data_IF_698308388712
#
_entry.id   IF_698308388712
#
_cell.length_a   1.000
_cell.length_b   1.000
_cell.length_c   1.000
_cell.angle_alpha   90.00
_cell.angle_beta   90.00
_cell.angle_gamma   90.00
#
_symmetry.space_group_name_H-M   'P 1'
#
loop_
_entity.id
_entity.type
_entity.pdbx_description
1 polymer ?
#
# COMPACT_ATOMS: atom_id res chain seq x y z
N UNK A 1 2.48 -17.98 -12.66
CA UNK A 1 4.00 -18.44 -11.91
C UNK A 1 3.64 -19.32 -11.10
N UNK A 2 4.20 -21.05 -11.26
CA UNK A 2 3.78 -21.86 -10.39
C UNK A 2 4.63 -21.70 -9.34
N UNK A 3 4.29 -21.46 -7.82
CA UNK A 3 4.74 -21.43 -6.71
C UNK A 3 4.10 -20.71 -5.77
N UNK A 4 4.40 -20.61 -4.40
CA UNK A 4 3.59 -20.34 -3.00
C UNK A 4 3.83 -18.63 -3.64
N UNK A 5 3.01 -18.20 -3.10
CA UNK A 5 2.89 -16.70 -2.99
C UNK A 5 4.42 -16.05 -1.87
N UNK A 6 4.89 -15.32 -2.21
CA UNK A 6 6.30 -14.68 -1.04
C UNK A 6 5.55 -13.44 -0.63
N UNK A 7 4.39 -12.54 -1.46
CA UNK A 7 4.28 -11.47 -0.60
C UNK A 7 2.24 -11.36 -0.88
N UNK A 8 2.26 -11.67 0.57
CA UNK A 8 0.80 -11.50 0.45
C UNK A 8 0.28 -10.09 0.96
N UNK A 9 -0.55 -8.89 0.37
CA UNK A 9 -1.42 -7.99 1.06
C UNK A 9 -2.85 -8.48 1.81
N UNK A 10 -2.70 -8.07 2.33
CA UNK A 10 -4.48 -7.88 3.61
C UNK A 10 -4.47 -6.97 3.74
N UNK A 11 -5.55 -6.14 3.14
CA UNK A 11 -6.56 -5.33 3.25
C UNK A 11 -7.42 -5.11 2.46
N UNK A 12 -7.58 -3.51 2.24
CA UNK A 12 -8.63 -2.82 1.49
C UNK A 12 -8.04 -2.84 -0.49
N UNK A 13 -9.10 -3.25 -1.30
CA UNK A 13 -9.48 -2.79 -2.68
C UNK A 13 -10.44 -2.35 -3.15
N UNK A 14 -10.65 -1.51 -4.01
CA UNK A 14 -11.63 -0.62 -4.91
C UNK A 14 -11.71 -0.67 -6.31
N UNK A 15 -12.83 -0.18 -6.17
CA UNK A 15 -12.63 -0.06 -7.99
C UNK A 15 -12.94 1.45 -8.22
N UNK A 16 -11.75 2.16 -8.44
CA UNK A 16 -11.10 3.82 -8.13
C UNK A 16 -11.98 4.30 -10.14
N UNK A 17 -13.10 5.09 -9.89
CA UNK A 17 -13.26 6.12 -10.50
C UNK A 17 -12.48 7.50 -10.67
N UNK A 18 -11.38 7.37 -11.51
CA UNK A 18 -10.52 8.51 -11.13
C UNK A 18 -10.96 9.53 -12.65
N UNK A 19 -11.03 10.75 -12.31
CA UNK A 19 -11.24 11.80 -13.04
C UNK A 19 -9.98 13.11 -13.22
N UNK A 20 -9.65 13.30 -14.44
CA UNK A 20 -8.33 14.52 -14.28
C UNK A 20 -9.16 15.65 -14.32
N UNK A 21 -9.32 16.44 -13.62
CA UNK A 21 -9.91 17.86 -14.18
C UNK A 21 -8.74 19.37 -13.70
N UNK A 22 -9.24 20.19 -14.81
CA UNK A 22 -8.51 21.69 -14.61
C UNK A 22 -8.35 21.69 -13.21
N UNK A 23 -9.33 21.81 -12.25
CA UNK A 23 -9.84 22.33 -11.20
C UNK A 23 -10.72 21.49 -10.16
N UNK A 24 -10.75 21.20 -9.24
CA UNK A 24 -12.30 20.61 -8.31
C UNK A 24 -12.76 21.73 -8.00
N UNK A 25 -13.88 20.97 -9.08
CA UNK A 25 -15.29 22.20 -9.17
C UNK A 25 -15.66 22.44 -7.39
N UNK A 26 -16.39 24.01 -6.83
CA UNK A 26 -17.03 23.81 -6.12
C UNK A 26 -18.76 24.46 -6.51
N UNK A 27 -19.54 23.74 -6.24
CA UNK A 27 -20.38 24.45 -6.80
C UNK A 27 -20.45 24.92 -8.48
N UNK A 28 -20.30 24.34 -9.22
CA UNK A 28 -19.85 24.83 -10.81
C UNK A 28 -19.73 23.34 -11.54
N UNK A 29 -19.98 23.40 -13.29
CA UNK A 29 -19.36 22.62 -14.14
C UNK A 29 -18.28 22.60 -14.59
N UNK A 30 -17.74 21.24 -14.51
CA UNK A 30 -16.21 21.28 -15.05
C UNK A 30 -16.50 19.89 -16.35
N UNK A 31 -15.56 20.66 -17.25
CA UNK A 31 -15.10 19.11 -18.20
C UNK A 31 -14.06 18.32 -17.63
N UNK A 32 -14.31 16.77 -17.56
CA UNK A 32 -12.82 15.90 -17.67
C UNK A 32 -12.20 16.17 -18.71
N UNK A 33 -10.89 16.18 -18.38
CA UNK A 33 -9.65 16.02 -19.05
C UNK A 33 -9.67 14.56 -19.94
N UNK A 34 -9.67 13.71 -18.79
CA UNK A 34 -9.49 12.35 -19.01
C UNK A 34 -10.43 11.73 -17.99
N UNK A 35 -10.58 10.51 -17.66
CA UNK A 35 -10.96 9.33 -16.84
C UNK A 35 -10.49 8.02 -17.12
N UNK A 36 -10.48 7.37 -15.91
CA UNK A 36 -10.31 5.91 -16.08
C UNK A 36 -11.39 5.23 -14.93
N UNK A 37 -11.53 3.94 -14.83
CA UNK A 37 -11.66 3.14 -13.76
C UNK A 37 -10.63 1.57 -13.72
N UNK A 38 -10.08 2.16 -12.52
CA UNK A 38 -8.93 0.86 -12.31
C UNK A 38 -9.01 0.62 -10.87
N UNK A 39 -8.53 -1.08 -10.71
CA UNK A 39 -8.22 -1.47 -9.07
C UNK A 39 -7.58 -0.35 -8.18
N UNK A 40 -7.63 0.14 -6.98
CA UNK A 40 -7.20 0.36 -6.03
C UNK A 40 -7.23 0.09 -4.49
N UNK A 41 -7.42 0.80 -3.48
CA UNK A 41 -6.92 0.34 -1.90
C UNK A 41 -5.65 0.03 -1.75
N UNK A 42 -5.23 0.76 -0.77
CA UNK A 42 -4.01 0.67 0.05
C UNK A 42 -3.28 -0.92 -0.53
N UNK A 43 -3.63 -1.91 0.39
CA UNK A 43 -3.15 -3.40 -0.05
C UNK A 43 -3.22 -4.05 -1.29
N UNK A 44 -4.35 -3.61 -2.16
CA UNK A 44 -4.37 -4.01 -3.30
C UNK A 44 -3.64 -2.73 -3.95
N UNK A 45 -2.94 -2.06 -4.50
CA UNK A 45 -2.05 -1.36 -4.94
C UNK A 45 -0.44 -2.00 -4.48
N UNK A 46 -0.62 -1.76 -3.45
CA UNK A 46 0.29 -2.89 -2.94
C UNK A 46 0.62 -4.22 -3.31
N UNK A 47 -0.13 -5.38 -3.23
CA UNK A 47 -0.10 -6.51 -3.95
C UNK A 47 0.68 -6.53 -5.67
N UNK A 48 -0.55 -5.47 -6.63
CA UNK A 48 0.41 -5.17 -7.56
C UNK A 48 1.55 -5.00 -7.86
N UNK A 49 1.63 -3.92 -6.73
CA UNK A 49 3.08 -3.01 -7.05
C UNK A 49 4.08 -3.90 -6.51
N UNK A 50 4.13 -4.87 -5.87
CA UNK A 50 4.61 -6.17 -5.36
C UNK A 50 5.26 -7.16 -6.52
N UNK A 51 3.69 -7.04 -7.43
CA UNK A 51 4.05 -8.29 -8.53
C UNK A 51 4.76 -7.87 -9.59
N UNK A 52 4.37 -6.57 -10.01
CA UNK A 52 5.21 -5.44 -11.22
C UNK A 52 7.04 -5.15 -10.74
N UNK A 53 7.13 -5.77 -9.69
CA UNK A 53 8.75 -6.04 -8.64
C UNK A 53 9.03 -7.05 -8.98
N UNK A 54 8.59 -7.88 -9.38
CA UNK A 54 8.83 -9.65 -9.59
C UNK A 54 8.51 -9.83 -8.44
N UNK A 55 7.69 -10.39 -7.29
CA UNK A 55 7.53 -10.90 -6.30
C UNK A 55 6.11 -11.83 -6.74
N UNK A 56 6.05 -13.36 -6.49
CA UNK A 56 4.63 -13.68 -6.28
C UNK A 56 3.99 -12.99 -5.01
N UNK A 57 2.93 -12.73 -5.59
CA UNK A 57 2.11 -11.99 -4.64
C UNK A 57 0.51 -12.16 -5.16
N UNK A 58 -0.27 -12.44 -3.75
CA UNK A 58 -1.44 -12.79 -3.15
C UNK A 58 -2.21 -11.50 -2.03
N UNK A 59 -3.77 -11.18 -2.61
CA UNK A 59 -4.21 -10.14 -1.92
C UNK A 59 -5.01 -11.25 -1.34
N UNK A 60 -5.65 -10.70 -0.08
CA UNK A 60 -6.20 -11.66 1.03
C UNK A 60 -6.94 -10.04 1.54
N UNK A 61 -8.70 -10.33 1.08
CA UNK A 61 -9.35 -8.84 1.51
C UNK A 61 -10.92 -9.58 0.85
N UNK A 62 -11.69 -8.90 1.14
CA UNK A 62 -13.29 -9.08 0.53
C UNK A 62 -13.72 -7.79 -0.85
N UNK A 63 -14.40 -8.76 -1.74
CA UNK A 63 -15.15 -8.54 -2.92
C UNK A 63 -16.72 -8.32 -3.15
N UNK A 64 -17.47 -7.78 -3.71
CA UNK A 64 -18.79 -8.15 -4.15
C UNK A 64 -18.88 -9.15 -4.52
N UNK A 65 -20.15 -9.68 -5.26
CA UNK A 65 -20.44 -10.52 -6.19
C UNK A 65 -21.24 -9.85 -7.28
N UNK A 66 -20.94 -8.58 -7.04
CA UNK A 66 -21.06 -7.70 -8.41
C UNK A 66 -19.75 -7.53 -9.60
N UNK A 67 -20.37 -6.44 -10.48
CA UNK A 67 -19.42 -6.00 -11.62
C UNK A 67 -18.40 -5.52 -10.88
N UNK A 68 -18.43 -4.46 -9.99
CA UNK A 68 -16.94 -4.11 -9.75
C UNK A 68 -15.56 -5.26 -9.02
N UNK A 69 -16.18 -6.27 -8.46
CA UNK A 69 -15.71 -7.30 -7.56
C UNK A 69 -15.12 -7.97 -9.04
N UNK A 70 -15.77 -8.41 -9.52
CA UNK A 70 -15.84 -9.51 -11.16
C UNK A 70 -14.30 -8.51 -11.81
N UNK A 71 -14.38 -7.08 -11.52
CA UNK A 71 -13.55 -6.54 -12.32
C UNK A 71 -12.11 -6.21 -11.39
N UNK A 72 -12.38 -6.00 -10.22
CA UNK A 72 -10.74 -5.90 -9.19
C UNK A 72 -10.54 -7.37 -9.47
N UNK A 73 -11.05 -8.43 -9.64
CA UNK A 73 -10.50 -9.81 -9.65
C UNK A 73 -9.67 -10.44 -11.03
N UNK A 74 -10.69 -9.96 -12.03
CA UNK A 74 -9.93 -9.62 -13.41
C UNK A 74 -8.95 -8.81 -13.99
N UNK A 75 -8.19 -7.60 -13.21
CA UNK A 75 -7.54 -6.76 -13.27
C UNK A 75 -6.73 -7.59 -12.40
N UNK A 76 -6.54 -8.22 -11.34
CA UNK A 76 -5.42 -8.79 -10.47
C UNK A 76 -4.95 -9.65 -11.22
N UNK A 77 -5.44 -10.79 -11.77
CA UNK A 77 -5.37 -12.06 -12.56
C UNK A 77 -4.73 -11.41 -14.22
N UNK A 78 -4.59 -10.11 -14.62
CA UNK A 78 -3.84 -10.21 -15.36
C UNK A 78 -2.90 -8.83 -15.25
N UNK A 79 -2.82 -8.52 -13.32
CA UNK A 79 -1.11 -7.88 -13.01
C UNK A 79 -0.15 -8.89 -12.08
N UNK A 80 -1.17 -10.92 -12.32
CA UNK A 80 -0.34 -11.74 -12.00
C UNK A 80 -0.80 -12.10 -10.59
N UNK A 81 -1.05 -11.26 -9.51
CA UNK A 81 -1.73 -11.04 -8.61
C UNK A 81 -2.76 -12.54 -7.85
N UNK A 82 -2.46 -13.53 -7.19
CA UNK A 82 -3.01 -14.73 -6.60
C UNK A 82 -4.38 -14.05 -6.13
N UNK A 83 -5.35 -14.67 -5.94
CA UNK A 83 -6.40 -13.81 -5.75
C UNK A 83 -7.41 -15.06 -4.98
N UNK A 84 -6.75 -16.39 -4.89
CA UNK A 84 -7.51 -17.30 -3.88
C UNK A 84 -7.73 -17.13 -2.27
N UNK A 85 -7.22 -16.18 -2.38
CA UNK A 85 -7.36 -16.12 -0.47
C UNK A 85 -8.27 -14.65 -0.52
N UNK A 86 -9.25 -14.18 -1.60
CA UNK A 86 -10.37 -13.92 -1.42
C UNK A 86 -11.25 -14.11 -0.98
N UNK A 87 -12.35 -13.18 -0.59
CA UNK A 87 -14.00 -13.57 -0.19
C UNK A 87 -14.92 -12.97 -0.55
N UNK A 88 -15.32 -13.82 -1.90
CA UNK A 88 -16.74 -12.97 -2.05
C UNK A 88 -17.84 -12.90 -1.61
N UNK A 89 -18.28 -11.70 -1.05
CA UNK A 89 -19.31 -11.33 -0.46
C UNK A 89 -20.67 -11.81 -1.20
N UNK A 90 -21.40 -12.70 -1.07
CA UNK A 90 -22.75 -12.91 -1.88
C UNK A 90 -24.14 -11.82 -1.77
N UNK A 91 -24.26 -11.21 -2.49
CA UNK A 91 -25.33 -9.75 -2.10
C UNK A 91 -24.79 -8.52 -1.86
N UNK A 92 -23.28 -8.32 -1.83
CA UNK A 92 -22.69 -7.56 -1.28
C UNK A 92 -22.35 -6.51 -2.71
N UNK A 93 -21.98 -5.40 -2.22
CA UNK A 93 -21.35 -4.61 -3.62
C UNK A 93 -19.92 -4.11 -3.13
N UNK A 94 -19.22 -4.17 -3.94
CA UNK A 94 -17.83 -4.17 -4.00
C UNK A 94 -17.13 -2.48 -3.75
N UNK A 95 -16.49 -2.36 -2.63
CA UNK A 95 -15.73 -1.16 -2.25
C UNK A 95 -15.31 -0.23 -3.58
N UNK A 96 -16.04 0.94 -3.90
CA UNK A 96 -15.78 2.15 -5.08
C UNK A 96 -15.23 3.37 -4.19
N UNK A 97 -14.43 3.93 -4.87
CA UNK A 97 -13.54 5.49 -4.83
C UNK A 97 -14.04 6.24 -6.00
N UNK A 98 -14.27 7.58 -5.75
CA UNK A 98 -13.70 8.68 -6.63
C UNK A 98 -13.34 9.26 -6.53
N UNK A 99 -12.17 9.56 -7.65
CA UNK A 99 -11.03 10.42 -6.93
C UNK A 99 -10.57 11.60 -8.35
N UNK A 100 -11.18 13.32 -7.42
CA UNK A 100 -11.04 14.31 -8.25
C UNK A 100 -9.27 14.44 -8.31
N UNK A 101 -8.32 14.23 -9.64
CA UNK A 101 -7.25 14.81 -10.18
C UNK A 101 -6.99 16.13 -10.46
N UNK A 102 -6.37 17.15 -9.47
CA UNK A 102 -5.92 18.14 -10.53
C UNK A 102 -5.06 18.59 -11.17
N UNK A 103 -5.31 18.44 -12.24
CA UNK A 103 -3.91 17.83 -13.48
C UNK A 103 -2.91 19.16 -13.13
N UNK A 104 -3.04 20.09 -12.56
CA UNK A 104 -1.97 21.00 -12.80
C UNK A 104 -0.48 20.39 -11.58
N UNK A 105 -1.54 19.91 -10.31
CA UNK A 105 -0.39 19.33 -9.34
C UNK A 105 -0.39 18.13 -8.52
N UNK A 106 -1.09 17.37 -9.39
CA UNK A 106 -1.35 15.59 -9.32
C UNK A 106 -2.37 15.47 -7.92
N UNK A 107 -2.56 16.71 -7.47
CA UNK A 107 -3.22 16.56 -6.02
C UNK A 107 -4.59 15.91 -6.19
N UNK A 108 -5.48 15.15 -5.41
CA UNK A 108 -6.13 14.58 -5.23
C UNK A 108 -7.04 14.44 -3.97
N UNK A 109 -8.58 14.67 -4.49
CA UNK A 109 -9.38 14.20 -3.73
C UNK A 109 -10.13 12.79 -3.97
N UNK A 110 -10.76 12.29 -2.45
CA UNK A 110 -11.12 11.12 -2.70
C UNK A 110 -12.94 11.17 -1.86
N UNK A 111 -13.60 10.32 -2.47
CA UNK A 111 -14.72 10.16 -1.78
C UNK A 111 -14.68 8.37 -2.24
N UNK A 112 -15.05 7.80 -1.03
CA UNK A 112 -15.09 5.86 -1.23
C UNK A 112 -16.36 5.86 -0.31
N UNK A 113 -16.30 4.55 -0.42
CA UNK A 113 -17.52 3.26 -0.16
C UNK A 113 -17.57 2.00 0.05
N UNK A 114 -17.87 1.59 1.10
CA UNK A 114 -17.84 -0.01 1.10
C UNK A 114 -19.22 -0.62 1.94
N UNK A 115 -19.81 0.54 2.00
CA UNK A 115 -21.09 0.04 2.75
C UNK A 115 -21.78 -1.34 2.85
N UNK A 116 -21.92 -2.16 2.97
CA UNK A 116 -22.89 -3.55 2.97
C UNK A 116 -21.55 -4.35 2.66
N UNK A 117 -20.50 -3.93 2.42
CA UNK A 117 -19.30 -5.25 2.13
C UNK A 117 -18.70 -5.57 3.66
N UNK A 118 -18.95 -6.56 4.01
CA UNK A 118 -18.34 -7.55 4.94
C UNK A 118 -16.85 -7.46 5.14
N UNK A 119 -16.35 -6.71 6.15
CA UNK A 119 -14.96 -7.05 6.26
C UNK A 119 -14.08 -8.77 6.73
N UNK A 120 -12.90 -8.94 6.45
CA UNK A 120 -12.63 -10.22 6.83
C UNK A 120 -12.17 -10.12 8.26
N UNK A 121 -12.94 -11.39 8.74
CA UNK A 121 -12.83 -12.08 10.16
C UNK A 121 -11.36 -12.59 10.56
N UNK A 122 -11.62 -12.14 11.92
CA UNK A 122 -10.54 -13.40 12.65
C UNK A 122 -10.68 -15.12 12.12
N UNK A 123 -12.01 -15.25 11.89
CA UNK A 123 -12.35 -17.08 12.07
C UNK A 123 -11.76 -17.35 10.42
N UNK A 124 -11.92 -16.00 9.64
CA UNK A 124 -11.52 -16.10 7.51
C UNK A 124 -9.97 -16.93 7.62
N UNK A 125 -9.07 -15.77 8.47
CA UNK A 125 -7.93 -16.62 8.98
C UNK A 125 -8.07 -18.27 9.01
N UNK A 126 -8.23 -19.23 8.49
CA UNK A 126 -8.57 -20.65 8.86
C UNK A 126 -7.00 -20.85 8.51
N UNK A 127 -7.24 -22.60 8.25
CA UNK A 127 -5.81 -23.36 8.14
C UNK A 127 -5.31 -22.90 6.78
N UNK A 128 -6.51 -22.63 5.39
CA UNK A 128 -5.66 -22.41 4.63
C UNK A 128 -4.53 -21.02 4.54
N UNK A 129 -5.91 -20.08 4.32
CA UNK A 129 -5.18 -18.52 4.74
C UNK A 129 -3.61 -18.57 4.99
N UNK A 130 -3.94 -19.51 6.92
CA UNK A 130 -2.54 -19.29 7.70
C UNK A 130 -1.64 -20.13 7.16
N UNK A 131 -1.68 -21.02 6.48
CA UNK A 131 -0.95 -21.79 5.43
C UNK A 131 0.02 -20.88 4.55
N UNK A 132 -0.54 -20.12 3.93
CA UNK A 132 -0.01 -19.39 2.98
C UNK A 132 0.65 -18.21 3.80
N UNK A 133 0.34 -17.42 4.39
CA UNK A 133 0.85 -16.73 5.18
C UNK A 133 1.98 -17.14 5.98
N UNK A 134 2.10 -18.30 6.33
CA UNK A 134 3.67 -19.22 6.96
C UNK A 134 4.41 -19.15 6.19
N UNK A 135 4.53 -19.71 4.79
CA UNK A 135 5.42 -19.61 3.95
C UNK A 135 5.61 -18.22 2.86
N UNK A 136 4.50 -17.21 3.22
CA UNK A 136 5.44 -16.17 2.50
C UNK A 136 6.68 -15.78 3.42
N UNK A 137 7.46 -14.17 2.88
CA UNK A 137 7.92 -13.66 2.98
C UNK A 137 7.95 -12.21 3.66
N UNK A 138 7.07 -11.46 3.60
CA UNK A 138 6.18 -10.28 3.90
C UNK A 138 4.72 -10.76 4.10
N UNK A 139 4.07 -10.63 4.90
CA UNK A 139 2.84 -9.98 5.00
C UNK A 139 2.42 -8.30 5.26
N UNK A 140 1.61 -8.20 4.14
CA UNK A 140 1.30 -6.49 4.24
C UNK A 140 0.10 -6.18 4.79
N UNK A 141 0.04 -4.90 5.12
CA UNK A 141 -1.83 -4.91 6.21
C UNK A 141 -1.23 -3.30 5.90
N UNK A 142 -2.74 -2.24 5.85
CA UNK A 142 -2.83 -1.45 5.34
C UNK A 142 -4.16 -0.89 6.86
N UNK A 143 -4.16 -1.91 7.25
CA UNK A 143 -4.85 -1.41 8.90
C UNK A 143 -6.53 -1.80 8.80
N UNK A 144 -7.12 -1.88 7.23
CA UNK A 144 -8.25 -2.55 7.03
C UNK A 144 -8.30 -3.72 7.61
N UNK A 145 -9.70 -3.76 7.38
CA UNK A 145 -9.88 -5.83 8.08
C UNK A 145 -9.45 -6.29 9.37
N UNK A 146 -9.57 -5.18 10.44
CA UNK A 146 -8.88 -5.14 11.79
C UNK A 146 -8.61 -6.48 12.00
N UNK A 147 -9.74 -7.43 12.42
CA UNK A 147 -9.95 -8.63 13.19
C UNK A 147 -9.01 -9.26 12.77
N UNK A 148 -8.82 -9.95 10.91
CA UNK A 148 -8.31 -10.48 10.10
C UNK A 148 -7.00 -10.38 10.08
N UNK A 149 -6.82 -8.66 9.90
CA UNK A 149 -5.40 -8.22 10.06
C UNK A 149 -4.62 -8.92 11.00
N UNK A 150 -5.07 -8.65 12.10
CA UNK A 150 -4.46 -9.13 13.44
C UNK A 150 -4.69 -10.61 13.63
N UNK A 151 -5.26 -11.07 13.41
CA UNK A 151 -5.36 -12.94 13.19
C UNK A 151 -4.08 -13.32 12.32
N UNK A 152 -3.93 -13.02 10.76
CA UNK A 152 -3.14 -12.66 9.68
C UNK A 152 -1.56 -12.66 10.84
N UNK A 153 -1.57 -11.31 10.86
CA UNK A 153 0.05 -10.49 11.62
C UNK A 153 0.57 -11.43 12.69
N UNK A 154 -0.08 -12.37 13.72
CA UNK A 154 -0.01 -13.35 14.35
C UNK A 154 0.36 -14.74 14.07
N UNK A 155 -0.07 -15.20 12.61
CA UNK A 155 0.31 -16.07 12.03
C UNK A 155 1.57 -16.01 11.64
N UNK A 156 2.02 -14.75 11.00
CA UNK A 156 2.88 -14.64 10.30
C UNK A 156 4.14 -14.31 11.23
N UNK A 157 3.36 -13.59 12.33
CA UNK A 157 4.77 -13.36 13.68
C UNK A 157 5.10 -14.94 14.03
N UNK A 158 4.26 -15.52 14.39
CA UNK A 158 4.88 -16.89 14.53
C UNK A 158 5.73 -17.91 13.94
N UNK A 159 5.52 -17.63 12.56
CA UNK A 159 6.25 -18.24 11.84
C UNK A 159 7.49 -17.82 11.39
N UNK A 160 7.67 -16.08 12.03
CA UNK A 160 8.99 -15.35 11.45
C UNK A 160 8.51 -14.73 10.04
N UNK A 161 7.69 -14.82 9.68
CA UNK A 161 7.25 -13.64 8.36
C UNK A 161 7.53 -12.00 9.00
N UNK A 162 7.97 -11.74 8.14
CA UNK A 162 8.07 -10.12 8.24
C UNK A 162 6.67 -9.20 7.95
N UNK A 163 6.25 -8.65 9.32
CA UNK A 163 5.05 -7.65 9.48
C UNK A 163 5.10 -6.53 8.61
N UNK A 164 4.67 -6.08 7.24
CA UNK A 164 5.16 -4.64 7.08
C UNK A 164 3.80 -3.97 7.01
N UNK A 165 3.39 -3.08 8.03
CA UNK A 165 2.59 -2.17 8.59
C UNK A 165 2.48 -0.66 7.65
N UNK A 166 1.38 -0.76 6.75
CA UNK A 166 1.24 0.77 6.40
C UNK A 166 0.18 1.62 7.32
N UNK A 167 0.86 2.52 7.86
CA UNK A 167 -0.13 3.06 8.77
C UNK A 167 -0.69 4.70 8.70
N UNK A 168 -1.68 4.51 7.56
CA UNK A 168 -2.22 5.69 7.12
C UNK A 168 -3.43 7.05 8.07
N UNK A 169 -3.83 5.73 8.73
CA UNK A 169 -4.72 5.76 9.32
C UNK A 169 -5.51 5.80 10.19
N UNK A 170 -5.66 6.30 11.79
CA UNK A 170 -6.16 5.82 13.14
C UNK A 170 -7.44 5.12 12.82
N UNK A 171 -7.37 3.70 12.93
CA UNK A 171 -8.54 2.95 13.23
C UNK A 171 -8.52 1.98 14.07
N UNK A 172 -10.23 1.14 14.40
CA UNK A 172 -10.32 -0.29 15.27
C UNK A 172 -9.19 -0.78 15.39
N UNK A 173 -8.38 -1.51 16.31
CA UNK A 173 -7.34 -2.86 16.09
C UNK A 173 -6.08 -2.24 15.71
N UNK A 174 -6.00 -0.68 15.05
CA UNK A 174 -4.35 0.10 14.92
C UNK A 174 -3.76 -1.00 16.11
N UNK A 175 -3.99 -0.69 17.19
CA UNK A 175 -2.83 -0.36 18.94
C UNK A 175 -1.87 -1.97 18.22
N UNK A 176 -2.46 -2.75 18.30
CA UNK A 176 -2.34 -4.40 18.15
C UNK A 176 -1.62 -4.55 17.03
N UNK A 177 -2.20 -3.87 15.86
CA UNK A 177 -1.13 -4.00 14.64
C UNK A 177 0.36 -3.36 14.67
N UNK A 178 0.31 -2.17 15.33
CA UNK A 178 1.47 -1.22 15.71
C UNK A 178 2.79 -2.55 16.14
N UNK A 179 2.32 -2.76 17.16
CA UNK A 179 2.69 -3.94 18.73
C UNK A 179 3.40 -5.17 17.21
N UNK A 180 2.49 -5.24 16.60
CA UNK A 180 2.59 -6.77 15.64
C UNK A 180 3.15 -6.25 14.17
N UNK A 181 3.49 -5.20 13.69
CA UNK A 181 4.68 -4.78 12.76
C UNK A 181 6.21 -5.41 13.27
N UNK A 182 6.87 -5.37 12.28
CA UNK A 182 7.85 -5.36 11.91
C UNK A 182 8.87 -4.34 11.13
N UNK A 183 7.46 -3.71 10.01
CA UNK A 183 8.03 -2.77 9.28
C UNK A 183 6.72 -1.74 9.53
N UNK A 184 7.19 -0.61 10.38
CA UNK A 184 6.31 0.17 10.29
C UNK A 184 6.42 1.87 10.20
N UNK A 185 5.59 1.62 8.77
CA UNK A 185 5.99 2.83 8.31
C UNK A 185 4.91 3.83 8.33
N UNK A 186 5.21 5.07 8.59
CA UNK A 186 3.25 5.79 8.58
C UNK A 186 3.21 6.64 7.63
N UNK A 187 2.45 7.31 7.00
CA UNK A 187 2.08 8.54 6.77
C UNK A 187 2.58 9.39 7.94
N UNK A 188 3.67 11.07 7.12
CA UNK A 188 3.67 11.71 8.31
C UNK A 188 2.36 12.18 8.84
N UNK A 189 1.39 12.05 8.60
CA UNK A 189 -0.17 12.91 8.67
C UNK A 189 -0.34 11.81 10.27
N UNK A 190 -0.50 10.65 9.96
CA UNK A 190 -0.72 9.54 10.66
C UNK A 190 0.38 9.50 12.17
N UNK A 191 1.53 9.87 12.01
CA UNK A 191 2.59 9.57 12.98
C UNK A 191 2.51 10.67 14.00
N UNK A 192 2.21 12.08 13.20
CA UNK A 192 2.29 13.77 14.03
C UNK A 192 0.92 13.63 14.58
N UNK A 193 0.16 12.56 14.09
CA UNK A 193 -1.65 12.80 15.11
C UNK A 193 -1.32 12.18 15.98
N UNK A 194 -0.81 10.83 15.84
CA UNK A 194 -0.41 10.02 17.27
C UNK A 194 0.61 10.62 18.56
N UNK A 195 1.18 11.48 18.07
CA UNK A 195 2.55 11.68 18.71
C UNK A 195 2.45 13.25 18.98
N UNK A 196 2.52 13.85 17.93
CA UNK A 196 3.00 15.28 18.00
C UNK A 196 4.10 15.53 17.78
N UNK A 197 4.33 16.98 17.53
CA UNK A 197 5.58 17.42 17.43
C UNK A 197 6.34 17.20 16.17
N UNK A 198 7.36 17.22 16.37
CA UNK A 198 8.49 17.03 14.73
C UNK A 198 8.61 15.49 14.38
N UNK A 199 8.58 15.13 13.18
CA UNK A 199 8.03 13.70 12.48
C UNK A 199 9.35 12.80 12.66
N UNK A 200 10.71 13.27 13.10
CA UNK A 200 11.65 12.39 13.86
C UNK A 200 11.78 12.06 14.72
N UNK A 201 10.85 13.14 15.74
CA UNK A 201 10.83 13.11 17.12
C UNK A 201 9.49 12.05 16.96
N UNK A 202 8.95 12.13 16.41
CA UNK A 202 7.69 11.06 16.31
C UNK A 202 8.46 9.71 15.79
N UNK A 203 9.10 9.53 15.17
CA UNK A 203 9.64 8.11 14.80
C UNK A 203 9.93 7.49 15.57
N UNK A 204 11.54 8.32 16.36
CA UNK A 204 11.96 7.64 17.92
C UNK A 204 10.81 7.34 19.06
N UNK A 205 9.95 8.46 18.78
CA UNK A 205 8.72 8.01 19.97
C UNK A 205 7.89 6.51 19.42
N UNK A 206 7.37 6.59 18.58
CA UNK A 206 6.76 4.96 18.40
C UNK A 206 7.82 3.56 18.08
N UNK A 207 8.92 4.18 17.57
CA UNK A 207 9.71 3.04 17.91
C UNK A 207 10.10 2.66 19.30
N UNK A 208 10.47 3.60 20.34
CA UNK A 208 10.31 3.25 22.05
C UNK A 208 9.02 2.66 22.34
N UNK A 209 7.63 2.92 22.08
CA UNK A 209 6.55 2.41 22.10
C UNK A 209 7.02 1.05 21.85
N UNK A 210 6.59 0.76 20.51
CA UNK A 210 6.55 -0.63 19.99
C UNK A 210 7.24 -1.42 19.23
N UNK A 211 8.75 -1.00 19.51
CA UNK A 211 9.90 -1.56 19.26
C UNK A 211 9.67 -2.77 17.80
N UNK A 212 9.43 -2.32 16.89
CA UNK A 212 9.47 -2.47 15.17
C UNK A 212 10.87 -2.94 14.70
N UNK A 213 11.07 -3.56 13.76
CA UNK A 213 12.93 -3.61 12.98
C UNK A 213 13.20 -2.27 12.57
N UNK A 214 11.85 -1.84 12.02
CA UNK A 214 12.03 -0.49 11.53
C UNK A 214 10.56 0.53 11.49
N UNK A 215 11.14 1.76 12.21
CA UNK A 215 9.67 2.86 12.38
C UNK A 215 10.74 3.53 11.71
N UNK A 216 9.20 4.39 10.56
CA UNK A 216 9.42 5.44 9.71
C UNK A 216 8.14 6.24 9.05
N UNK A 217 8.37 7.21 8.63
CA UNK A 217 7.63 7.80 7.92
C UNK A 217 7.78 8.44 6.74
N UNK A 218 6.60 8.18 5.69
CA UNK A 218 6.48 9.22 4.35
C UNK A 218 5.98 10.65 4.28
N UNK A 219 7.08 11.93 3.77
CA UNK A 219 6.52 12.80 3.86
C UNK A 219 6.31 13.62 3.03
N UNK A 220 5.62 13.07 1.59
CA UNK A 220 5.35 12.84 0.30
C UNK A 220 6.67 13.50 -0.54
N UNK A 221 6.69 15.20 -1.05
CA UNK A 221 7.74 15.75 -1.56
C UNK A 221 9.21 15.80 -1.22
N UNK A 222 8.72 15.53 0.17
CA UNK A 222 10.35 15.72 1.23
C UNK A 222 10.85 14.48 1.08
N UNK A 223 10.43 13.60 1.22
CA UNK A 223 11.33 11.58 1.21
C UNK A 223 10.43 11.14 2.02
N UNK A 224 11.31 10.60 2.75
CA UNK A 224 11.25 9.60 3.98
C UNK A 224 12.34 9.94 5.24
N UNK A 225 12.08 8.95 6.03
CA UNK A 225 13.15 9.26 6.89
C UNK A 225 12.53 7.93 8.14
N UNK A 226 13.02 6.70 7.98
CA UNK A 226 13.27 5.72 8.76
C UNK A 226 15.26 5.44 9.71
N UNK A 227 13.85 5.02 11.18
CA UNK A 227 14.68 4.44 12.37
C UNK A 227 15.04 2.92 12.41
N UNK A 228 15.77 2.35 13.06
CA UNK A 228 16.27 0.90 13.60
C UNK A 228 16.21 0.64 14.88
N UNK A 229 16.98 1.56 15.62
CA UNK A 229 16.98 2.10 17.09
C UNK A 229 18.13 1.82 16.75
N UNK A 230 19.08 2.21 15.79
CA UNK A 230 20.36 2.73 15.86
C UNK A 230 20.58 4.06 15.08
N UNK A 231 20.21 3.51 13.62
CA UNK A 231 20.62 5.00 12.71
C UNK A 231 18.90 5.55 12.18
N UNK A 232 19.35 6.40 12.49
CA UNK A 232 18.21 7.35 11.35
C UNK A 232 18.43 8.04 10.31
N UNK A 233 17.95 7.19 9.34
CA UNK A 233 18.42 8.20 7.67
C UNK A 233 17.47 8.38 7.21
N UNK A 234 17.45 9.84 6.90
CA UNK A 234 16.62 10.64 5.86
C UNK A 234 16.97 10.05 4.23
N UNK A 235 15.72 9.84 3.47
CA UNK A 235 16.18 9.67 2.07
C UNK A 235 15.37 10.67 1.33
N UNK A 236 15.57 11.71 0.26
CA UNK A 236 14.74 12.58 0.04
C UNK A 236 13.95 12.07 -1.04
N UNK A 237 12.87 12.65 -1.84
CA UNK A 237 12.14 12.14 -2.97
C UNK A 237 13.23 12.10 -4.05
N UNK A 238 12.78 11.77 -5.07
CA UNK A 238 13.39 11.67 -6.36
C UNK A 238 12.76 12.84 -6.97
N UNK A 239 13.25 13.59 -7.83
CA UNK A 239 12.74 14.62 -8.75
C UNK A 239 11.91 14.14 -10.00
N UNK A 240 10.82 14.40 -10.10
CA UNK A 240 10.25 13.73 -11.22
C UNK A 240 9.52 15.28 -12.47
N UNK A 241 9.88 15.00 -13.85
CA UNK A 241 9.61 16.45 -14.51
C UNK A 241 8.15 16.80 -14.53
N UNK A 242 6.96 15.62 -14.37
CA UNK A 242 5.54 15.93 -14.22
C UNK A 242 5.22 15.47 -13.07
N UNK A 243 4.58 15.23 -12.36
CA UNK A 243 3.16 14.65 -11.53
C UNK A 243 1.98 14.32 -12.10
N UNK A 244 1.54 13.85 -12.45
CA UNK A 244 0.35 13.62 -13.30
C UNK A 244 -0.77 13.31 -11.97
N UNK A 245 0.23 11.72 -11.07
CA UNK A 245 -1.71 11.79 -10.59
C UNK A 245 -0.17 11.09 -8.97
N UNK A 246 -1.07 11.40 -7.60
CA UNK A 246 0.02 10.83 -6.66
C UNK A 246 -1.05 9.60 -5.97
N UNK A 247 -1.63 9.31 -6.38
CA UNK A 247 -2.88 8.12 -5.98
C UNK A 247 -1.48 6.61 -6.01
N UNK A 248 -1.69 6.28 -4.75
CA UNK A 248 -0.98 4.94 -4.57
C UNK A 248 0.43 5.01 -4.28
N UNK A 249 1.15 6.15 -4.47
CA UNK A 249 1.90 6.35 -4.11
C UNK A 249 2.97 5.57 -2.76
N UNK A 250 2.31 6.34 -2.00
CA UNK A 250 2.37 5.68 -0.91
C UNK A 250 2.42 4.19 -0.76
N UNK A 251 1.28 3.63 -1.06
CA UNK A 251 1.16 2.42 -1.06
C UNK A 251 2.56 1.36 -1.92
N UNK A 252 2.94 1.80 -3.16
CA UNK A 252 3.97 1.67 -3.90
C UNK A 252 4.85 1.78 -3.07
N UNK A 253 5.36 2.88 -1.99
CA UNK A 253 6.55 2.55 -1.34
C UNK A 253 6.87 2.15 -0.24
N UNK A 254 5.39 1.54 0.11
CA UNK A 254 5.37 0.26 1.42
C UNK A 254 6.10 -0.97 0.24
N UNK A 255 5.50 -1.14 -0.70
CA UNK A 255 5.57 -2.50 -1.26
C UNK A 255 6.68 -2.27 -1.97
N UNK A 256 7.57 -1.45 -2.33
CA UNK A 256 9.04 -1.19 -2.84
C UNK A 256 9.99 -1.30 -1.54
N UNK A 257 9.67 -0.95 -0.67
CA UNK A 257 10.32 -0.85 0.68
C UNK A 257 10.02 -2.53 1.27
N UNK A 258 9.64 -2.94 1.39
CA UNK A 258 9.44 -4.40 1.43
C UNK A 258 10.08 -5.38 0.86
N UNK A 259 9.97 -5.10 -0.46
CA UNK A 259 10.71 -6.00 -1.57
C UNK A 259 12.35 -5.89 -1.49
N UNK A 260 12.66 -4.28 -1.55
CA UNK A 260 14.16 -4.18 -1.22
C UNK A 260 14.91 -4.77 0.16
N UNK A 261 14.05 -3.84 1.31
CA UNK A 261 14.09 -4.95 2.63
C UNK A 261 14.41 -6.74 2.77
N UNK A 262 13.81 -7.25 2.16
CA UNK A 262 13.90 -8.72 1.67
C UNK A 262 15.37 -9.10 1.06
N UNK A 263 16.41 -8.20 0.41
CA UNK A 263 17.72 -8.23 -0.46
C UNK A 263 18.46 -7.83 0.40
N UNK A 264 18.43 -6.61 1.36
CA UNK A 264 19.30 -5.77 2.00
C UNK A 264 19.49 -5.91 3.31
N UNK A 265 18.46 -5.61 3.82
CA UNK A 265 18.31 -5.16 5.07
C UNK A 265 19.00 -3.50 5.09
N UNK A 266 19.49 -2.74 4.38
CA UNK A 266 19.59 -1.49 4.73
C UNK A 266 18.79 -0.29 3.97
N UNK A 267 18.52 0.18 5.16
CA UNK A 267 17.86 1.36 5.02
C UNK A 267 17.61 2.23 4.36
N UNK A 268 19.00 3.07 3.99
CA UNK A 268 19.09 3.69 2.61
C UNK A 268 18.48 3.36 1.29
N UNK A 269 19.06 2.09 1.10
CA UNK A 269 18.86 1.35 -0.05
C UNK A 269 17.32 0.87 -0.33
N UNK A 270 17.04 0.91 0.61
CA UNK A 270 15.09 0.54 1.13
C UNK A 270 14.74 1.33 0.79
N UNK A 271 14.79 2.73 1.40
CA UNK A 271 14.21 4.21 0.87
C UNK A 271 14.36 4.32 -0.78
N UNK A 272 15.67 4.39 -0.78
CA UNK A 272 16.38 5.01 -2.45
C UNK A 272 15.49 4.14 -3.19
N UNK A 273 14.85 2.89 -3.25
CA UNK A 273 14.39 2.04 -4.05
C UNK A 273 12.76 2.37 -4.02
N UNK A 274 12.33 2.31 -2.55
CA UNK A 274 10.90 2.68 -2.35
C UNK A 274 10.73 4.27 -3.17
N UNK A 275 11.39 5.25 -3.07
CA UNK A 275 11.61 6.37 -3.56
C UNK A 275 11.30 6.32 -5.06
N UNK A 276 12.56 5.75 -5.37
CA UNK A 276 11.93 5.23 -7.09
C UNK A 276 11.23 5.21 -7.99
N UNK A 277 10.41 3.99 -6.80
CA UNK A 277 9.28 3.08 -7.17
C UNK A 277 7.90 4.22 -7.23
N UNK A 278 8.23 5.12 -6.02
CA UNK A 278 6.76 5.91 -5.73
C UNK A 278 6.97 7.18 -7.14
N UNK A 279 8.23 8.12 -7.35
CA UNK A 279 8.84 8.62 -8.67
C UNK A 279 8.57 8.13 -9.58
N UNK A 280 8.80 7.02 -10.55
CA UNK A 280 8.17 6.50 -11.21
C UNK A 280 6.53 6.36 -11.66
N UNK A 281 5.94 5.98 -10.59
CA UNK A 281 4.29 5.82 -10.51
C UNK A 281 3.93 7.17 -10.43
N UNK A 282 4.56 8.19 -10.11
CA UNK A 282 3.64 9.48 -10.06
C UNK A 282 3.57 10.26 -11.45
N UNK A 283 4.30 9.86 -12.38
CA UNK A 283 4.56 10.05 -14.15
C UNK A 283 3.04 8.87 -14.66
N UNK A 284 2.49 8.46 -13.98
CA UNK A 284 0.67 7.77 -14.54
C UNK A 284 0.01 7.95 -13.52
N UNK A 285 -1.27 7.74 -13.72
CA UNK A 285 -2.69 7.73 -13.43
C UNK A 285 -2.62 6.32 -12.66
N UNK A 286 -3.39 6.19 -11.25
CA UNK A 286 -3.39 5.19 -10.43
C UNK A 286 -2.16 4.66 -9.69
N UNK A 287 -2.43 4.05 -8.92
CA UNK A 287 -1.37 2.66 -8.03
C UNK A 287 -1.23 1.68 -9.26
N UNK A 288 -1.92 1.03 -9.93
CA UNK A 288 -1.73 0.00 -10.65
C UNK A 288 -0.60 0.11 -11.58
N UNK A 289 -0.30 -1.21 -12.56
CA UNK A 289 0.12 -1.09 -14.30
C UNK A 289 -1.02 -0.52 -14.81
N UNK A 290 -0.70 0.11 -15.86
CA UNK A 290 0.78 0.62 -16.48
C UNK A 290 1.71 1.27 -15.11
N UNK A 291 0.59 2.16 -14.22
CA UNK A 291 1.65 3.38 -13.66
C UNK A 291 2.63 2.90 -12.39
N UNK A 292 2.35 1.12 -11.84
CA UNK A 292 3.10 0.87 -11.15
C UNK A 292 4.31 0.51 -12.11
N UNK A 293 5.94 0.86 -11.15
CA UNK A 293 6.81 0.79 -12.67
C UNK A 293 7.38 -0.98 -12.14
N UNK A 294 8.01 -1.68 -13.26
CA UNK A 294 8.20 -3.02 -12.76
C UNK A 294 10.23 -2.65 -12.26
N UNK A 295 10.09 -4.12 -12.28
CA UNK A 295 11.94 -3.87 -11.35
C UNK A 295 13.06 -3.40 -12.21
N UNK A 296 12.76 -3.85 -13.66
CA UNK A 296 13.81 -3.13 -14.47
C UNK A 296 13.97 -1.74 -14.71
N UNK A 297 12.28 -1.38 -14.65
CA UNK A 297 12.04 0.34 -14.46
C UNK A 297 12.86 0.81 -13.39
N UNK A 298 12.87 0.29 -12.55
CA UNK A 298 13.01 1.22 -11.20
C UNK A 298 15.22 1.06 -11.09
N UNK A 299 15.45 -0.22 -11.59
CA UNK A 299 17.10 -0.28 -11.09
C UNK A 299 17.42 0.60 -12.16
N UNK A 300 16.83 0.65 -13.69
CA UNK A 300 16.97 1.41 -14.61
C UNK A 300 17.18 3.31 -14.69
N UNK A 301 16.43 3.69 -13.46
CA UNK A 301 16.09 5.13 -13.17
C UNK A 301 17.17 5.41 -11.91
N UNK A 302 17.30 3.99 -10.96
CA UNK A 302 18.42 4.26 -10.19
C UNK A 302 19.85 4.44 -10.56
N UNK A 303 20.13 3.89 -11.57
CA UNK A 303 21.39 4.02 -12.11
C UNK A 303 21.61 5.22 -12.78
N UNK A 304 20.91 6.11 -13.19
CA UNK A 304 20.78 7.39 -13.80
C UNK A 304 20.50 8.54 -13.23
N UNK A 305 20.33 7.75 -11.67
CA UNK A 305 20.25 9.33 -10.52
C UNK A 305 21.28 8.83 -9.20
N UNK A 306 22.36 7.81 -9.74
CA UNK A 306 23.17 8.09 -8.70
C UNK A 306 24.06 8.92 -9.04
#
# INVERSE_FOLDING_TARGET
>A
MSGRPEYVALGFVSNDHLAVLPFIPMDTKVKMLSHAIVGGGPAGNAAAGAAALGMRAAFCGTVGDDADGRMILDEFAREGVDTSLVRVRRGATSAIAYLWIEERTGNRSCAWTREGLEELSAGEIGPEVADVIRHAKVLHLDGHNAAGAIAAAKVAKAAGVTVMYDAGTVRDGMEELLQLADLLICSEEFILKLTGGETEAAVRKLYAKYRPRVCGATMGARGSVCFDGTDLVRCPAFKVDKVVDTTGCGDLFHAGFAVRWLETHDLLECQRFAAAVSALKCRGLSGRPPSAPTRAEVDAFLKGND
#
